data_IF_887503803901
#
_entry.id   IF_887503803901
#
_cell.length_a   1.000
_cell.length_b   1.000
_cell.length_c   1.000
_cell.angle_alpha   90.00
_cell.angle_beta   90.00
_cell.angle_gamma   90.00
#
_symmetry.space_group_name_H-M   'P 1'
#
loop_
_entity.id
_entity.type
_entity.pdbx_description
1 polymer ?
#
# COMPACT_ATOMS: atom_id res chain seq x y z
N UNK A 1 -10.75 1.56 -7.85
CA UNK A 1 -9.59 0.69 -7.64
C UNK A 1 -9.17 0.51 -6.68
N UNK A 2 -8.55 1.09 -5.51
CA UNK A 2 -8.34 0.99 -4.08
C UNK A 2 -9.52 0.71 -3.13
N UNK A 3 -10.90 0.71 -3.77
CA UNK A 3 -11.96 0.49 -3.39
C UNK A 3 -12.24 -0.83 -2.91
N UNK A 4 -11.54 -1.95 -3.97
CA UNK A 4 -11.68 -3.05 -3.58
C UNK A 4 -11.48 -3.91 -2.57
N UNK A 5 -9.99 -2.95 -1.97
CA UNK A 5 -8.93 -3.38 -0.86
C UNK A 5 -10.03 -2.73 0.57
N UNK A 6 -10.37 -1.51 0.21
CA UNK A 6 -11.32 -0.81 1.15
C UNK A 6 -12.75 -1.16 1.91
N UNK A 7 -13.34 -2.08 0.45
CA UNK A 7 -14.10 -2.99 1.19
C UNK A 7 -13.89 -4.42 1.37
N UNK A 8 -13.12 -5.33 1.44
CA UNK A 8 -12.85 -6.57 1.25
C UNK A 8 -11.45 -6.53 1.99
N UNK A 9 -10.42 -5.81 1.88
CA UNK A 9 -9.50 -6.06 2.93
C UNK A 9 -8.14 -6.79 1.99
N UNK A 10 -7.35 -6.26 2.44
CA UNK A 10 -6.00 -7.08 1.70
C UNK A 10 -5.87 -8.67 1.71
N UNK A 11 -6.52 -9.02 2.58
CA UNK A 11 -7.13 -11.03 2.28
C UNK A 11 -7.68 -11.12 1.25
N UNK A 12 -9.12 -10.33 0.94
CA UNK A 12 -10.02 -10.66 0.35
C UNK A 12 -10.06 -10.53 -1.00
N UNK A 13 -8.75 -9.50 -1.42
CA UNK A 13 -8.64 -9.51 -2.81
C UNK A 13 -7.38 -10.39 -3.32
N UNK A 14 -7.25 -10.18 -5.14
CA UNK A 14 -6.74 -11.48 -5.46
C UNK A 14 -5.37 -10.96 -5.65
N UNK A 15 -4.38 -12.04 -5.63
CA UNK A 15 -2.90 -11.59 -5.83
C UNK A 15 -2.50 -11.02 -7.17
N UNK A 16 -2.76 -11.18 -8.02
CA UNK A 16 -2.89 -9.95 -9.05
C UNK A 16 -3.14 -8.87 -8.84
N UNK A 17 -4.72 -8.40 -8.34
CA UNK A 17 -4.97 -7.51 -8.27
C UNK A 17 -3.96 -6.11 -7.42
N UNK A 18 -3.47 -7.16 -6.24
CA UNK A 18 -2.17 -6.44 -4.98
C UNK A 18 -1.34 -6.17 -6.18
N UNK A 19 -0.63 -7.65 -7.40
CA UNK A 19 0.34 -6.71 -7.88
C UNK A 19 0.24 -5.29 -8.91
N UNK A 20 -0.91 -5.44 -9.40
CA UNK A 20 -1.55 -4.34 -10.11
C UNK A 20 -1.58 -3.21 -9.96
N UNK A 21 -1.97 -3.42 -8.54
CA UNK A 21 -2.42 -1.92 -8.07
C UNK A 21 -0.54 -1.53 -7.48
N UNK A 22 0.33 -2.21 -6.64
CA UNK A 22 1.44 -1.92 -6.79
C UNK A 22 2.01 -1.49 -7.73
N UNK A 23 2.32 -1.85 -8.92
CA UNK A 23 2.64 -1.11 -10.19
C UNK A 23 2.09 0.19 -10.26
N UNK A 24 0.39 0.24 -10.38
CA UNK A 24 0.08 1.27 -10.51
C UNK A 24 0.06 2.94 -9.72
N UNK A 25 0.92 2.20 -8.32
CA UNK A 25 1.73 3.12 -7.69
C UNK A 25 2.31 3.18 -8.07
N UNK A 26 4.04 2.76 -8.24
CA UNK A 26 4.98 2.98 -8.14
C UNK A 26 5.31 3.44 -9.87
N UNK A 27 4.17 3.09 -10.52
CA UNK A 27 4.88 3.12 -12.07
C UNK A 27 3.85 4.65 -12.52
N UNK A 28 2.61 4.47 -12.11
CA UNK A 28 1.37 5.32 -13.07
C UNK A 28 0.60 6.38 -11.93
N UNK A 29 1.77 6.76 -11.24
CA UNK A 29 1.24 7.89 -9.83
C UNK A 29 -0.02 7.78 -9.29
N UNK A 30 -0.80 6.07 -9.29
CA UNK A 30 -1.82 6.42 -8.36
C UNK A 30 -1.34 6.42 -7.28
N UNK A 31 -2.28 7.90 -6.62
CA UNK A 31 -2.20 7.72 -5.37
C UNK A 31 -3.77 7.60 -4.66
N UNK A 32 -3.80 6.92 -3.20
CA UNK A 32 -4.85 6.99 -2.59
C UNK A 32 -5.49 8.30 -2.47
N UNK A 33 -6.71 8.52 -2.31
CA UNK A 33 -7.76 9.31 -1.82
C UNK A 33 -8.51 8.81 -0.55
N UNK A 34 -7.88 9.11 0.25
CA UNK A 34 -8.54 8.57 1.64
C UNK A 34 -9.64 8.83 1.86
N UNK A 35 -9.85 9.93 1.72
CA UNK A 35 -11.19 10.75 2.36
C UNK A 35 -12.15 10.71 1.08
N UNK A 36 -12.12 10.17 0.25
CA UNK A 36 -13.12 9.15 -0.58
C UNK A 36 -13.28 7.77 -0.68
N UNK A 37 -12.33 7.00 0.30
CA UNK A 37 -12.68 5.46 0.29
C UNK A 37 -13.36 5.91 1.47
N UNK A 38 -14.63 4.78 1.31
CA UNK A 38 -15.43 4.35 2.16
C UNK A 38 -15.63 2.56 2.35
N UNK A 39 -15.62 2.41 3.41
CA UNK A 39 -15.47 0.51 3.85
C UNK A 39 -14.64 0.09 4.67
N UNK A 40 -15.07 -0.88 5.37
CA UNK A 40 -14.59 -1.04 6.81
C UNK A 40 -13.30 -1.36 6.96
N UNK A 41 -12.43 -1.44 5.81
CA UNK A 41 -11.28 -2.01 5.22
C UNK A 41 -9.99 -0.49 5.16
N UNK A 42 -10.79 0.48 5.30
CA UNK A 42 -9.90 1.43 4.52
C UNK A 42 -8.47 1.53 4.99
N UNK A 43 -8.38 1.42 6.35
CA UNK A 43 -6.88 1.34 6.95
C UNK A 43 -5.67 0.39 6.24
N UNK A 44 -6.49 -0.89 5.87
CA UNK A 44 -5.69 -1.86 4.91
C UNK A 44 -4.87 -1.29 3.62
N UNK A 45 -5.97 0.08 3.21
CA UNK A 45 -5.15 0.61 1.58
C UNK A 45 -4.14 1.80 2.04
N UNK A 46 -4.40 2.78 3.42
CA UNK A 46 -3.45 3.60 3.90
C UNK A 46 -1.90 2.20 3.91
N UNK A 47 -2.39 1.48 4.86
CA UNK A 47 -0.94 0.59 5.10
C UNK A 47 -0.42 -0.39 4.10
N UNK A 48 -1.45 -0.44 3.01
CA UNK A 48 -0.61 -0.98 1.52
C UNK A 48 0.00 -0.07 1.12
N UNK A 49 -0.60 1.17 0.54
CA UNK A 49 0.36 2.72 -0.27
C UNK A 49 1.51 2.87 1.24
N UNK A 50 1.45 3.21 2.26
CA UNK A 50 2.85 2.99 3.18
C UNK A 50 3.52 2.52 3.10
N UNK A 51 3.04 0.97 2.93
CA UNK A 51 4.26 -0.15 2.39
C UNK A 51 5.23 -0.35 1.55
N UNK A 52 3.98 0.18 0.02
CA UNK A 52 4.86 0.71 -1.15
C UNK A 52 5.28 1.71 -0.96
N UNK A 53 5.47 2.73 -0.21
CA UNK A 53 6.53 4.12 -0.57
C UNK A 53 7.76 3.23 0.05
N UNK A 54 7.93 2.66 0.96
CA UNK A 54 9.16 1.79 1.99
C UNK A 54 10.18 1.47 0.49
N UNK A 55 10.06 0.68 -0.32
CA UNK A 55 10.40 0.02 -1.66
C UNK A 55 11.25 1.42 -2.04
N UNK A 56 12.04 1.10 -2.76
CA UNK A 56 13.18 1.42 -3.48
C UNK A 56 13.42 1.84 -4.97
N UNK A 57 11.17 2.00 -5.28
CA UNK A 57 10.98 2.60 -6.66
C UNK A 57 11.05 4.04 -6.95
N UNK A 58 10.06 4.20 -6.22
CA UNK A 58 10.26 5.55 -5.73
C UNK A 58 11.21 6.81 -5.54
N UNK A 59 11.59 7.74 -6.22
CA UNK A 59 12.26 8.83 -6.33
C UNK A 59 11.47 9.73 -5.00
N UNK A 60 12.85 10.50 -4.00
CA UNK A 60 12.76 10.82 -2.76
C UNK A 60 10.79 11.65 -2.85
N UNK A 61 10.79 13.10 -3.73
CA UNK A 61 9.35 13.20 -4.12
C UNK A 61 8.13 12.39 -4.17
N UNK A 62 8.87 11.48 -4.68
CA UNK A 62 7.44 10.62 -4.92
C UNK A 62 6.84 9.76 -3.82
N UNK A 63 7.56 9.61 -3.07
CA UNK A 63 7.75 8.50 -1.26
C UNK A 63 7.01 9.79 -0.87
N UNK A 64 7.78 11.15 -0.95
CA UNK A 64 6.63 12.16 0.10
C UNK A 64 5.48 12.48 -0.65
N UNK A 65 5.28 12.68 -2.00
CA UNK A 65 4.13 12.83 -2.55
C UNK A 65 2.91 11.51 -2.38
N UNK A 66 3.31 10.53 -1.69
CA UNK A 66 2.47 8.95 -1.97
C UNK A 66 2.23 9.42 -0.12
N UNK A 67 3.06 9.62 0.76
CA UNK A 67 3.20 9.44 1.85
C UNK A 67 2.33 10.52 2.98
N UNK A 68 2.63 12.06 2.49
CA UNK A 68 1.92 12.84 2.75
C UNK A 68 0.72 13.00 3.23
N UNK A 69 0.14 12.49 2.02
CA UNK A 69 -1.63 12.68 2.59
C UNK A 69 -2.17 11.81 3.53
N UNK A 70 -1.12 10.97 3.09
CA UNK A 70 -1.60 8.94 4.17
C UNK A 70 -2.20 9.32 6.17
N UNK A 71 -0.90 10.57 6.16
CA UNK A 71 -0.75 10.51 7.55
C UNK A 71 -1.84 11.00 8.45
N UNK A 72 -2.66 11.81 7.93
CA UNK A 72 -4.27 12.47 8.80
C UNK A 72 -4.61 11.40 8.80
N UNK A 73 -4.69 10.29 8.04
CA UNK A 73 -5.59 9.24 8.20
C UNK A 73 -5.37 7.83 9.08
N UNK A 74 -3.79 7.91 9.64
CA UNK A 74 -3.04 7.23 10.39
C UNK A 74 -3.44 6.82 12.06
N UNK A 75 -4.21 5.95 12.26
CA UNK A 75 -4.68 5.88 13.90
C UNK A 75 -3.06 6.35 14.84
N UNK A 76 -4.08 7.25 15.40
CA UNK A 76 -2.93 8.21 16.16
C UNK A 76 -1.90 7.39 17.41
N UNK A 77 -2.35 5.90 17.55
CA UNK A 77 -1.23 4.82 18.27
C UNK A 77 -1.49 3.79 17.62
N UNK A 78 -0.53 2.77 17.34
CA UNK A 78 -0.57 1.45 17.02
C UNK A 78 -1.51 0.79 17.62
N UNK A 79 -2.14 -0.66 17.24
CA UNK A 79 -2.78 -1.90 17.95
C UNK A 79 -2.15 -2.48 18.39
N UNK A 80 -2.24 -3.43 19.25
CA UNK A 80 -1.40 -4.27 20.25
C UNK A 80 -1.89 -5.61 19.60
N UNK A 81 -2.01 -5.98 18.09
CA UNK A 81 -2.21 -6.98 17.74
C UNK A 81 -1.20 -7.78 17.59
N UNK A 82 -1.00 -9.55 18.05
CA UNK A 82 0.19 -10.34 18.19
C UNK A 82 0.34 -11.19 16.95
N UNK A 83 -0.99 -11.58 16.17
CA UNK A 83 -1.19 -11.69 14.33
C UNK A 83 -0.23 -11.14 13.59
N UNK A 84 -0.19 -9.46 13.82
CA UNK A 84 0.63 -8.83 12.79
C UNK A 84 2.01 -8.84 13.40
N UNK A 85 2.45 -9.58 12.46
CA UNK A 85 4.19 -9.21 12.49
C UNK A 85 5.03 -8.07 12.05
N UNK A 86 4.07 -7.31 11.34
CA UNK A 86 4.72 -5.89 10.71
C UNK A 86 4.43 -4.97 10.96
N UNK A 87 4.97 -4.28 11.85
CA UNK A 87 5.06 -2.76 12.62
C UNK A 87 4.07 -2.09 11.99
N UNK A 88 4.13 -1.61 11.13
CA UNK A 88 3.55 -0.79 10.03
C UNK A 88 2.51 -1.08 9.92
N UNK A 89 1.81 -2.45 9.82
CA UNK A 89 0.66 -2.80 9.97
C UNK A 89 -0.36 -2.59 11.10
N UNK A 90 0.26 -2.95 12.14
CA UNK A 90 -0.06 -2.43 13.44
C UNK A 90 -0.32 -0.60 13.73
N UNK A 91 0.69 -0.08 12.90
CA UNK A 91 0.71 1.22 13.10
C UNK A 91 -1.07 1.80 12.35
N UNK A 92 -1.35 1.41 11.45
CA UNK A 92 -2.35 1.15 10.70
C UNK A 92 -3.31 0.59 11.56
N UNK A 93 -3.76 -0.23 12.14
CA UNK A 93 -4.59 -1.26 12.51
C UNK A 93 -5.47 -1.87 11.02
N UNK A 94 -4.01 -2.65 9.93
CA UNK A 94 -4.79 -3.00 9.19
C UNK A 94 -5.25 -4.71 9.52
N UNK A 95 -5.91 -5.51 8.79
CA UNK A 95 -6.59 -6.40 9.07
C UNK A 95 -5.81 -7.29 8.69
N UNK A 96 -4.97 -7.48 7.95
CA UNK A 96 -3.56 -8.70 8.04
C UNK A 96 -2.35 -7.72 7.25
N UNK A 97 -1.06 -8.72 7.65
CA UNK A 97 0.06 -7.88 6.96
C UNK A 97 0.36 -8.66 5.61
N UNK A 98 1.05 -7.46 4.60
CA UNK A 98 1.01 -7.20 3.54
C UNK A 98 2.43 -8.47 3.10
N UNK A 99 3.02 -9.09 3.96
CA UNK A 99 4.15 -10.00 3.44
C UNK A 99 3.65 -11.46 2.75
N UNK A 100 2.73 -11.36 2.82
CA UNK A 100 2.57 -12.57 2.08
C UNK A 100 2.61 -12.44 0.49
N UNK A 101 2.27 -11.43 -0.05
CA UNK A 101 2.44 -10.70 -1.28
C UNK A 101 4.17 -9.96 -1.77
N UNK A 102 4.85 -10.38 -0.59
CA UNK A 102 5.86 -9.41 -1.14
C UNK A 102 6.60 -10.31 -2.29
N UNK A 103 6.70 -11.72 -1.89
CA UNK A 103 7.51 -12.45 -2.68
C UNK A 103 7.28 -11.69 -4.34
N UNK A 104 6.03 -11.89 -4.37
CA UNK A 104 5.08 -11.59 -6.27
C UNK A 104 5.39 -10.00 -6.64
N UNK A 105 5.26 -8.90 -5.27
CA UNK A 105 5.67 -7.89 -5.88
C UNK A 105 7.20 -7.48 -5.65
N UNK A 106 8.29 -8.17 -4.91
CA UNK A 106 9.68 -7.52 -5.14
C UNK A 106 10.24 -8.00 -6.70
N UNK A 107 9.97 -9.07 -7.19
CA UNK A 107 10.57 -8.86 -8.38
C UNK A 107 10.17 -7.42 -9.66
N UNK A 108 9.18 -6.73 -9.16
CA UNK A 108 9.14 -5.24 -9.71
C UNK A 108 9.35 -4.09 -8.85
N UNK A 109 10.22 -4.61 -7.43
CA UNK A 109 10.88 -3.36 -7.43
C UNK A 109 12.30 -3.00 -7.78
N UNK A 110 12.35 -2.85 -8.72
CA UNK A 110 13.21 -2.25 -9.78
C UNK A 110 13.11 -0.99 -10.23
N UNK A 111 14.34 -0.17 -10.48
CA UNK A 111 14.48 1.65 -11.39
C UNK A 111 14.51 1.13 -12.58
N UNK A 112 14.96 0.04 -13.24
CA UNK A 112 14.95 -0.62 -13.85
C UNK A 112 13.67 -0.53 -14.87
N UNK A 113 12.53 -1.42 -14.31
CA UNK A 113 11.47 -1.72 -14.76
C UNK A 113 10.23 -0.32 -14.90
N UNK A 114 11.19 0.90 -13.98
CA UNK A 114 10.13 2.35 -14.24
C UNK A 114 10.81 3.04 -15.85
N UNK A 115 11.70 2.39 -16.27
CA UNK A 115 12.39 2.97 -17.88
C UNK A 115 11.43 1.34 -18.74
N UNK A 116 11.16 0.31 -18.71
CA UNK A 116 10.23 -0.08 -19.73
C UNK A 116 8.80 0.17 -19.97
N UNK A 117 8.65 0.96 -18.83
CA UNK A 117 6.80 1.03 -18.75
C UNK A 117 6.81 2.97 -19.24
N UNK A 118 6.54 2.85 -20.37
CA UNK A 118 7.09 4.34 -21.11
C UNK A 118 6.13 5.87 -20.14
N UNK A 119 6.54 6.39 -20.08
CA UNK A 119 5.54 7.84 -19.30
C UNK A 119 4.94 8.16 -20.38
#
# INVERSE_FOLDING_TARGET
MLNEIAQNGLHGVDREYIIYLAKAIWYYDLRPDMGALEGPFRNDVGYFADSLGHFSVLSKEQKHALRAPLLPYKPASACDDPDLNDPLAREWHASCDIMPFFADILQFQTRHYAAGWGR
#
